data_IF_671739926152
#
_entry.id   IF_671739926152
#
_cell.length_a   1.000
_cell.length_b   1.000
_cell.length_c   1.000
_cell.angle_alpha   90.00
_cell.angle_beta   90.00
_cell.angle_gamma   90.00
#
_symmetry.space_group_name_H-M   'P 1'
#
loop_
_entity.id
_entity.type
_entity.pdbx_description
1 polymer ?
2 non-polymer ?
3 non-polymer ?
4 non-polymer ?
5 water ?
#
# COMPACT_ATOMS: atom_id res chain seq x y z
N UNK A 1 -4.08 -7.59 31.45
CA UNK A 1 -5.37 -7.52 30.72
C UNK A 1 -5.29 -6.50 29.57
N UNK A 2 -6.23 -6.59 28.63
CA UNK A 2 -6.37 -5.59 27.55
C UNK A 2 -7.77 -4.98 27.58
N UNK A 3 -7.85 -3.69 27.26
CA UNK A 3 -9.11 -3.03 26.98
C UNK A 3 -9.49 -3.24 25.54
N UNK A 4 -10.71 -2.83 25.16
CA UNK A 4 -11.28 -3.21 23.84
C UNK A 4 -10.55 -2.58 22.65
N UNK A 5 -10.25 -1.28 22.73
CA UNK A 5 -9.60 -0.66 21.60
C UNK A 5 -8.23 -1.31 21.32
N UNK A 6 -7.42 -1.47 22.36
CA UNK A 6 -6.11 -2.09 22.11
C UNK A 6 -6.25 -3.55 21.66
N UNK A 7 -7.22 -4.29 22.21
CA UNK A 7 -7.37 -5.70 21.80
C UNK A 7 -7.66 -5.84 20.34
N UNK A 8 -8.60 -5.06 19.79
CA UNK A 8 -8.90 -5.15 18.36
C UNK A 8 -7.77 -4.61 17.49
N UNK A 9 -7.04 -3.62 17.99
CA UNK A 9 -5.89 -3.15 17.23
C UNK A 9 -4.83 -4.25 17.13
N UNK A 10 -4.57 -4.96 18.23
CA UNK A 10 -3.58 -6.04 18.20
C UNK A 10 -4.06 -7.21 17.30
N UNK A 11 -5.35 -7.50 17.34
CA UNK A 11 -5.96 -8.49 16.42
C UNK A 11 -5.68 -8.12 14.94
N UNK A 12 -5.87 -6.87 14.61
CA UNK A 12 -5.63 -6.34 13.26
C UNK A 12 -4.17 -6.50 12.85
N UNK A 13 -3.27 -6.16 13.75
CA UNK A 13 -1.85 -6.30 13.46
C UNK A 13 -1.47 -7.78 13.28
N UNK A 14 -2.02 -8.64 14.14
CA UNK A 14 -1.87 -10.10 13.98
C UNK A 14 -2.30 -10.55 12.56
N UNK A 15 -3.47 -10.10 12.11
CA UNK A 15 -3.98 -10.53 10.82
C UNK A 15 -3.13 -9.94 9.71
N UNK A 16 -2.80 -8.66 9.85
CA UNK A 16 -1.98 -7.95 8.85
C UNK A 16 -0.62 -8.59 8.67
N UNK A 17 0.08 -8.86 9.77
CA UNK A 17 1.41 -9.46 9.68
C UNK A 17 1.32 -10.88 9.06
N UNK A 18 0.25 -11.60 9.36
CA UNK A 18 0.03 -12.91 8.78
C UNK A 18 -0.25 -12.85 7.29
N UNK A 19 -1.15 -11.96 6.89
CA UNK A 19 -1.46 -11.73 5.47
C UNK A 19 -0.25 -11.27 4.65
N UNK A 20 0.59 -10.39 5.23
CA UNK A 20 1.82 -9.93 4.55
C UNK A 20 2.73 -11.12 4.29
N UNK A 21 2.89 -11.96 5.30
CA UNK A 21 3.79 -13.16 5.16
C UNK A 21 3.29 -14.19 4.14
N UNK A 22 1.96 -14.33 4.01
CA UNK A 22 1.37 -15.27 3.07
C UNK A 22 1.00 -14.67 1.70
N UNK A 23 1.24 -13.37 1.50
CA UNK A 23 0.76 -12.61 0.31
C UNK A 23 -0.71 -12.89 0.04
N UNK A 24 -1.49 -12.79 1.11
CA UNK A 24 -2.93 -12.95 1.08
C UNK A 24 -3.38 -14.35 0.77
N UNK A 25 -2.50 -15.32 1.02
CA UNK A 25 -2.71 -16.70 0.64
C UNK A 25 -3.01 -16.87 -0.85
N UNK A 26 -2.54 -15.94 -1.68
CA UNK A 26 -2.71 -16.04 -3.14
C UNK A 26 -1.70 -17.07 -3.68
N UNK A 27 -2.14 -18.04 -4.50
CA UNK A 27 -1.25 -19.13 -4.99
C UNK A 27 -0.11 -18.55 -5.87
N UNK A 28 1.04 -19.22 -5.85
CA UNK A 28 2.20 -18.79 -6.69
C UNK A 28 1.86 -18.54 -8.16
N UNK A 29 1.07 -19.42 -8.79
CA UNK A 29 0.67 -19.24 -10.19
C UNK A 29 -0.12 -17.98 -10.38
N UNK A 30 -1.04 -17.69 -9.47
CA UNK A 30 -1.83 -16.48 -9.53
C UNK A 30 -1.00 -15.21 -9.32
N UNK A 31 -0.07 -15.27 -8.37
CA UNK A 31 0.86 -14.17 -8.13
C UNK A 31 1.66 -13.84 -9.39
N UNK A 32 2.25 -14.85 -10.02
CA UNK A 32 3.01 -14.66 -11.28
C UNK A 32 2.13 -14.07 -12.40
N UNK A 33 0.87 -14.49 -12.51
CA UNK A 33 0.02 -13.93 -13.57
C UNK A 33 -0.41 -12.50 -13.27
N UNK A 34 -0.73 -12.20 -12.00
CA UNK A 34 -0.95 -10.82 -11.52
C UNK A 34 0.23 -9.94 -11.87
N UNK A 35 1.42 -10.37 -11.43
CA UNK A 35 2.63 -9.62 -11.71
C UNK A 35 2.85 -9.41 -13.21
N UNK A 36 2.55 -10.43 -14.02
CA UNK A 36 2.74 -10.35 -15.48
C UNK A 36 1.83 -9.30 -16.12
N UNK A 37 0.71 -9.01 -15.44
CA UNK A 37 -0.30 -8.10 -15.98
C UNK A 37 -0.05 -6.62 -15.63
N UNK A 38 0.96 -6.34 -14.81
CA UNK A 38 1.40 -4.94 -14.55
C UNK A 38 1.90 -4.28 -15.83
N UNK A 39 1.42 -3.08 -16.11
CA UNK A 39 1.79 -2.34 -17.32
C UNK A 39 2.32 -0.96 -16.89
N UNK A 40 3.37 -0.45 -17.56
CA UNK A 40 3.77 0.96 -17.42
C UNK A 40 2.59 1.92 -17.47
N UNK A 41 1.64 1.65 -18.38
CA UNK A 41 0.42 2.45 -18.52
C UNK A 41 -0.40 2.57 -17.24
N UNK A 42 -0.24 1.63 -16.30
CA UNK A 42 -0.97 1.68 -15.05
C UNK A 42 -0.46 2.78 -14.10
N UNK A 43 0.66 3.42 -14.43
CA UNK A 43 1.09 4.64 -13.70
C UNK A 43 0.14 5.82 -13.94
N UNK A 44 -0.68 5.71 -15.00
CA UNK A 44 -1.59 6.75 -15.38
C UNK A 44 -0.86 8.05 -15.66
N UNK A 45 -1.31 9.15 -15.01
CA UNK A 45 -0.69 10.47 -15.21
C UNK A 45 0.60 10.71 -14.42
N UNK A 46 0.96 9.83 -13.49
CA UNK A 46 2.28 9.87 -12.78
C UNK A 46 3.44 9.82 -13.77
N UNK A 47 3.23 9.06 -14.85
CA UNK A 47 4.19 8.97 -15.95
C UNK A 47 4.42 10.34 -16.63
N UNK A 48 3.34 11.14 -16.72
CA UNK A 48 3.25 12.33 -17.60
C UNK A 48 4.47 13.25 -17.71
N UNK A 49 5.22 13.41 -16.63
CA UNK A 49 6.30 14.41 -16.58
C UNK A 49 5.81 15.77 -16.09
N UNK A 50 4.48 15.95 -16.05
CA UNK A 50 3.85 17.15 -15.50
C UNK A 50 2.97 16.79 -14.30
N UNK A 51 3.47 15.88 -13.46
CA UNK A 51 2.81 15.51 -12.22
C UNK A 51 3.04 16.64 -11.20
N UNK A 52 1.95 17.18 -10.66
CA UNK A 52 2.03 18.31 -9.72
C UNK A 52 2.30 17.79 -8.31
N UNK A 53 3.51 18.06 -7.80
CA UNK A 53 3.92 17.68 -6.45
C UNK A 53 2.97 18.24 -5.38
N UNK A 54 2.93 17.57 -4.22
CA UNK A 54 2.07 17.97 -3.12
C UNK A 54 2.55 19.25 -2.43
N UNK A 55 3.83 19.60 -2.60
CA UNK A 55 4.40 20.86 -2.09
C UNK A 55 4.25 22.01 -3.09
N UNK A 56 3.79 21.72 -4.31
CA UNK A 56 3.47 22.74 -5.30
C UNK A 56 4.05 22.52 -6.69
N UNK A 57 5.31 22.10 -6.76
CA UNK A 57 6.07 22.10 -8.02
C UNK A 57 5.68 20.98 -9.00
N UNK A 58 5.96 21.21 -10.28
CA UNK A 58 5.78 20.18 -11.32
C UNK A 58 7.05 19.33 -11.40
N UNK A 59 6.92 18.04 -11.10
CA UNK A 59 8.06 17.11 -11.05
C UNK A 59 7.86 15.87 -11.91
N UNK A 60 8.97 15.26 -12.30
CA UNK A 60 8.96 13.99 -13.04
C UNK A 60 9.23 12.80 -12.07
N UNK A 61 8.46 11.72 -12.17
CA UNK A 61 8.57 10.59 -11.24
C UNK A 61 9.22 9.33 -11.89
N UNK A 62 9.99 8.60 -11.09
CA UNK A 62 10.70 7.38 -11.50
C UNK A 62 10.11 6.17 -10.81
N UNK A 63 9.65 5.20 -11.60
CA UNK A 63 9.16 3.95 -11.04
C UNK A 63 10.27 3.16 -10.40
N UNK A 64 10.07 2.81 -9.12
CA UNK A 64 11.03 2.02 -8.35
C UNK A 64 10.32 0.90 -7.64
N UNK A 65 11.02 -0.22 -7.37
CA UNK A 65 10.43 -1.28 -6.53
C UNK A 65 10.16 -0.89 -5.10
N UNK A 66 9.10 -1.46 -4.53
CA UNK A 66 8.74 -1.28 -3.13
C UNK A 66 9.93 -1.56 -2.21
N UNK A 67 10.70 -2.60 -2.54
CA UNK A 67 11.84 -3.00 -1.74
C UNK A 67 12.95 -1.95 -1.69
N UNK A 68 12.92 -0.99 -2.61
CA UNK A 68 13.89 0.09 -2.59
C UNK A 68 13.39 1.39 -1.89
N UNK A 69 12.17 1.40 -1.34
CA UNK A 69 11.68 2.60 -0.65
C UNK A 69 12.47 2.78 0.66
N UNK A 70 12.76 4.06 0.94
CA UNK A 70 13.49 4.54 2.13
C UNK A 70 12.48 5.14 3.14
N UNK A 71 12.83 5.17 4.46
CA UNK A 71 11.85 5.70 5.42
C UNK A 71 11.48 7.13 5.06
N UNK A 72 10.22 7.46 5.25
CA UNK A 72 9.77 8.84 5.05
C UNK A 72 9.26 8.98 3.63
N UNK A 73 9.20 10.23 3.19
CA UNK A 73 8.60 10.53 1.89
C UNK A 73 9.64 10.31 0.78
N UNK A 74 9.29 9.43 -0.18
CA UNK A 74 10.19 9.03 -1.24
C UNK A 74 10.03 9.94 -2.46
N UNK A 75 10.63 11.11 -2.33
CA UNK A 75 10.50 12.18 -3.31
C UNK A 75 11.04 11.73 -4.64
N UNK A 76 10.26 11.99 -5.69
CA UNK A 76 10.66 11.69 -7.06
C UNK A 76 10.45 10.26 -7.53
N UNK A 77 9.92 9.41 -6.66
CA UNK A 77 9.64 8.01 -6.97
C UNK A 77 8.13 7.80 -7.07
N UNK A 78 7.79 6.70 -7.71
CA UNK A 78 6.45 6.17 -7.71
C UNK A 78 6.59 4.65 -7.65
N UNK A 79 5.62 3.97 -7.06
CA UNK A 79 5.65 2.51 -7.01
C UNK A 79 4.40 2.00 -7.73
N UNK A 80 4.45 0.77 -8.25
CA UNK A 80 3.30 0.19 -8.91
C UNK A 80 3.22 -1.27 -8.52
N UNK A 81 2.10 -1.65 -7.89
CA UNK A 81 1.91 -3.04 -7.43
C UNK A 81 0.53 -3.61 -7.64
N UNK A 82 0.40 -4.91 -7.34
CA UNK A 82 -0.85 -5.65 -7.43
C UNK A 82 -1.40 -5.90 -6.04
N UNK A 83 -2.69 -5.69 -5.87
CA UNK A 83 -3.37 -5.89 -4.58
C UNK A 83 -3.54 -7.39 -4.33
N UNK A 84 -3.08 -7.85 -3.17
CA UNK A 84 -3.19 -9.27 -2.82
C UNK A 84 -4.10 -9.56 -1.62
N UNK A 85 -4.51 -8.52 -0.89
CA UNK A 85 -5.49 -8.62 0.20
C UNK A 85 -5.85 -7.23 0.69
N UNK A 86 -7.01 -7.12 1.34
CA UNK A 86 -7.41 -5.92 2.04
C UNK A 86 -8.08 -6.30 3.37
N UNK A 87 -8.05 -5.36 4.29
CA UNK A 87 -8.61 -5.47 5.64
C UNK A 87 -8.64 -4.11 6.33
N UNK A 88 -9.44 -4.03 7.39
CA UNK A 88 -9.44 -2.85 8.23
C UNK A 88 -9.65 -3.28 9.69
N UNK A 89 -9.61 -2.30 10.58
CA UNK A 89 -9.89 -2.48 11.97
C UNK A 89 -11.42 -2.39 12.21
N UNK A 90 -11.81 -2.68 13.43
CA UNK A 90 -13.19 -2.45 13.87
C UNK A 90 -13.67 -1.01 13.75
N UNK A 91 -12.76 -0.04 13.83
CA UNK A 91 -13.03 1.39 13.69
C UNK A 91 -13.03 1.85 12.23
N UNK A 92 -12.73 0.94 11.31
CA UNK A 92 -12.80 1.16 9.87
C UNK A 92 -11.76 2.18 9.41
N UNK A 93 -10.70 2.34 10.20
CA UNK A 93 -9.58 3.15 9.84
C UNK A 93 -8.30 2.44 10.30
N UNK A 94 -7.31 2.34 9.42
CA UNK A 94 -7.28 2.74 8.04
C UNK A 94 -7.77 1.62 7.11
N UNK A 95 -7.96 1.95 5.84
CA UNK A 95 -8.26 0.94 4.83
C UNK A 95 -6.89 0.42 4.40
N UNK A 96 -6.67 -0.87 4.64
CA UNK A 96 -5.33 -1.47 4.48
C UNK A 96 -5.33 -2.54 3.41
N UNK A 97 -4.32 -2.49 2.54
CA UNK A 97 -4.13 -3.51 1.54
C UNK A 97 -2.66 -3.83 1.30
N UNK A 98 -2.42 -5.05 0.86
CA UNK A 98 -1.08 -5.52 0.49
C UNK A 98 -0.82 -5.43 -0.99
N UNK A 99 0.38 -4.95 -1.32
CA UNK A 99 0.89 -4.87 -2.69
C UNK A 99 2.13 -5.72 -2.89
N UNK A 100 2.20 -6.40 -4.04
CA UNK A 100 3.40 -7.01 -4.56
C UNK A 100 3.73 -6.37 -5.89
N UNK A 101 5.01 -6.14 -6.13
CA UNK A 101 5.49 -5.63 -7.40
C UNK A 101 6.66 -6.48 -7.89
N UNK A 102 6.88 -7.62 -7.22
CA UNK A 102 7.99 -8.48 -7.53
C UNK A 102 7.75 -9.84 -6.85
N UNK A 103 8.71 -10.73 -7.04
CA UNK A 103 8.66 -12.07 -6.44
C UNK A 103 9.04 -12.01 -4.94
N UNK A 104 9.54 -10.84 -4.51
CA UNK A 104 9.91 -10.54 -3.12
C UNK A 104 8.72 -10.16 -2.24
N UNK A 105 8.98 -9.53 -1.08
CA UNK A 105 7.96 -9.34 -0.04
C UNK A 105 6.81 -8.37 -0.36
N UNK A 106 5.69 -8.61 0.31
CA UNK A 106 4.48 -7.82 0.18
C UNK A 106 4.62 -6.59 1.08
N UNK A 107 4.06 -5.44 0.68
CA UNK A 107 4.10 -4.23 1.49
C UNK A 107 2.67 -3.80 1.87
N UNK A 108 2.46 -3.40 3.11
CA UNK A 108 1.16 -2.88 3.55
C UNK A 108 0.99 -1.43 3.10
N UNK A 109 -0.24 -1.07 2.76
CA UNK A 109 -0.57 0.31 2.43
C UNK A 109 -1.76 0.66 3.29
N UNK A 110 -1.69 1.78 4.00
CA UNK A 110 -2.76 2.26 4.87
C UNK A 110 -3.31 3.59 4.38
N UNK A 111 -4.60 3.62 4.06
CA UNK A 111 -5.25 4.76 3.40
C UNK A 111 -6.16 5.43 4.41
N UNK A 112 -5.93 6.73 4.61
CA UNK A 112 -6.68 7.55 5.54
C UNK A 112 -7.62 8.51 4.84
N UNK A 113 -8.49 9.13 5.62
CA UNK A 113 -9.37 10.20 5.14
C UNK A 113 -10.30 9.76 3.99
N UNK A 114 -10.86 8.56 4.11
CA UNK A 114 -11.85 8.11 3.11
C UNK A 114 -13.20 8.69 3.45
N UNK A 115 -13.57 9.72 2.72
CA UNK A 115 -14.80 10.45 2.95
C UNK A 115 -15.96 9.87 2.15
N UNK A 116 -15.71 9.67 0.86
CA UNK A 116 -16.69 9.13 -0.07
C UNK A 116 -16.58 7.60 -0.10
N UNK A 117 -17.14 6.96 -1.13
CA UNK A 117 -17.02 5.53 -1.27
C UNK A 117 -15.66 5.25 -1.87
N UNK A 118 -14.92 4.29 -1.31
CA UNK A 118 -13.70 3.89 -1.96
C UNK A 118 -13.31 2.49 -1.57
N UNK A 119 -12.52 1.87 -2.41
CA UNK A 119 -11.89 0.61 -2.08
C UNK A 119 -11.07 0.16 -3.26
N UNK A 120 -10.44 -0.99 -3.10
CA UNK A 120 -9.70 -1.65 -4.15
C UNK A 120 -9.95 -3.13 -4.08
N UNK A 121 -9.77 -3.80 -5.20
CA UNK A 121 -10.04 -5.22 -5.28
C UNK A 121 -8.74 -5.97 -5.41
N UNK A 122 -8.72 -7.18 -4.86
CA UNK A 122 -7.66 -8.12 -5.16
C UNK A 122 -7.46 -8.23 -6.71
N UNK A 123 -6.21 -8.06 -7.11
CA UNK A 123 -5.84 -8.08 -8.52
C UNK A 123 -5.73 -6.72 -9.19
N UNK A 124 -6.21 -5.68 -8.52
CA UNK A 124 -6.07 -4.31 -9.03
C UNK A 124 -4.57 -3.87 -9.03
N UNK A 125 -4.21 -3.09 -10.05
CA UNK A 125 -2.94 -2.32 -10.02
C UNK A 125 -3.13 -1.04 -9.23
N UNK A 126 -2.20 -0.73 -8.34
CA UNK A 126 -2.21 0.50 -7.60
C UNK A 126 -0.86 1.22 -7.77
N UNK A 127 -0.88 2.46 -8.23
CA UNK A 127 0.30 3.31 -8.21
C UNK A 127 0.20 4.37 -7.11
N UNK A 128 1.33 4.59 -6.41
CA UNK A 128 1.41 5.52 -5.30
C UNK A 128 2.57 6.45 -5.56
N UNK A 129 2.28 7.72 -5.90
CA UNK A 129 3.33 8.71 -6.11
C UNK A 129 3.95 9.14 -4.78
N UNK A 130 5.27 9.28 -4.82
CA UNK A 130 6.04 9.81 -3.67
C UNK A 130 5.63 9.14 -2.35
N UNK A 131 5.74 7.83 -2.31
CA UNK A 131 5.16 7.13 -1.13
C UNK A 131 5.89 7.42 0.18
N UNK A 132 5.08 7.52 1.24
CA UNK A 132 5.55 7.84 2.56
C UNK A 132 5.64 6.54 3.37
N UNK A 133 6.85 6.04 3.52
CA UNK A 133 7.09 4.74 4.16
C UNK A 133 7.37 4.95 5.66
N UNK A 134 6.60 4.24 6.48
CA UNK A 134 6.81 4.20 7.93
C UNK A 134 7.37 2.79 8.30
N UNK A 135 8.36 2.76 9.20
CA UNK A 135 9.00 1.51 9.64
C UNK A 135 8.49 1.31 11.08
N UNK A 136 7.49 0.46 11.23
CA UNK A 136 6.85 0.25 12.52
C UNK A 136 7.63 -0.79 13.29
N UNK A 137 7.98 -0.46 14.52
CA UNK A 137 8.47 -1.44 15.46
C UNK A 137 7.55 -1.22 16.68
N UNK A 138 6.59 -2.12 16.87
CA UNK A 138 5.62 -2.01 17.96
C UNK A 138 5.81 -3.13 18.95
N UNK A 139 6.00 -2.76 20.21
CA UNK A 139 6.01 -3.68 21.34
C UNK A 139 4.94 -3.18 22.32
N UNK A 140 3.89 -3.97 22.51
CA UNK A 140 2.74 -3.59 23.36
C UNK A 140 2.07 -4.88 23.89
N UNK A 141 1.92 -4.96 25.21
CA UNK A 141 1.18 -6.06 25.87
C UNK A 141 1.74 -7.43 25.52
N UNK A 142 3.05 -7.58 25.59
CA UNK A 142 3.72 -8.85 25.29
C UNK A 142 3.67 -9.26 23.81
N UNK A 143 3.22 -8.36 22.92
CA UNK A 143 3.23 -8.63 21.46
C UNK A 143 4.30 -7.75 20.83
N UNK A 144 4.84 -8.23 19.70
CA UNK A 144 5.95 -7.58 19.01
C UNK A 144 5.75 -7.72 17.50
N UNK A 145 5.71 -6.57 16.83
CA UNK A 145 5.47 -6.46 15.40
C UNK A 145 6.53 -5.56 14.77
N UNK A 146 7.01 -5.97 13.60
CA UNK A 146 7.97 -5.19 12.84
C UNK A 146 7.59 -5.31 11.38
N UNK A 147 7.07 -4.22 10.83
CA UNK A 147 6.61 -4.19 9.46
C UNK A 147 6.63 -2.76 8.94
N UNK A 148 6.61 -2.61 7.62
CA UNK A 148 6.59 -1.28 7.02
C UNK A 148 5.15 -1.03 6.56
N UNK A 149 4.74 0.24 6.55
CA UNK A 149 3.50 0.60 5.90
C UNK A 149 3.71 1.88 5.09
N UNK A 150 3.01 1.98 3.96
CA UNK A 150 2.97 3.22 3.16
C UNK A 150 1.74 3.97 3.64
N UNK A 151 1.95 5.17 4.18
CA UNK A 151 0.85 6.01 4.69
C UNK A 151 0.32 6.87 3.55
N UNK A 152 -0.96 6.70 3.21
CA UNK A 152 -1.61 7.44 2.12
C UNK A 152 -2.61 8.40 2.76
N UNK A 153 -2.42 9.68 2.51
CA UNK A 153 -3.14 10.78 3.20
C UNK A 153 -4.64 10.77 2.80
N UNK A 154 -4.88 10.44 1.53
CA UNK A 154 -6.23 10.41 0.98
C UNK A 154 -6.20 9.49 -0.24
N UNK A 155 -7.27 8.74 -0.48
CA UNK A 155 -7.35 7.95 -1.74
C UNK A 155 -7.20 8.75 -3.02
N UNK A 156 -7.50 10.03 -2.97
CA UNK A 156 -7.45 10.93 -4.12
C UNK A 156 -6.05 10.97 -4.77
N UNK A 157 -5.01 10.59 -4.03
CA UNK A 157 -3.62 10.57 -4.50
C UNK A 157 -3.26 9.36 -5.35
N UNK A 158 -4.10 8.33 -5.33
CA UNK A 158 -3.77 7.00 -5.85
C UNK A 158 -4.22 6.88 -7.32
N UNK A 159 -3.55 5.98 -8.04
CA UNK A 159 -3.94 5.60 -9.39
C UNK A 159 -4.26 4.11 -9.33
N UNK A 160 -5.47 3.75 -9.75
CA UNK A 160 -5.90 2.35 -9.70
C UNK A 160 -6.28 1.87 -11.12
N UNK A 161 -5.68 0.75 -11.54
CA UNK A 161 -5.78 0.31 -12.93
C UNK A 161 -5.61 1.45 -13.95
N UNK A 162 -4.66 2.33 -13.64
CA UNK A 162 -4.26 3.40 -14.52
C UNK A 162 -5.17 4.62 -14.48
N UNK A 163 -6.17 4.59 -13.61
CA UNK A 163 -7.15 5.69 -13.51
C UNK A 163 -6.90 6.46 -12.20
N UNK A 164 -6.66 7.76 -12.33
CA UNK A 164 -6.48 8.54 -11.10
C UNK A 164 -7.78 8.47 -10.29
N UNK A 165 -7.65 8.39 -8.98
CA UNK A 165 -8.79 8.30 -8.04
C UNK A 165 -9.33 9.66 -7.66
N UNK A 166 -8.60 10.71 -7.99
CA UNK A 166 -9.05 12.08 -7.77
C UNK A 166 -9.20 12.84 -9.07
#
# INVERSE_FOLDING_TARGET
>A
SMRQREQQLLEFLDRLTSLLESKGKVKTKKLQSMLGSLRPAHLGPCSDGHYQSASGQKVTLELKPLSTLQPGVNSGAVILGKVVFSLTTEEKVPFTFGLVDSDGPCYAVMVYNIVQSWGVLIGDSVAIPEPNLRLHRIQHKGKDYSFSSVRVETPLLLVVNGKPQG
#
